data_IF_648566087836
#
_entry.id   IF_648566087836
#
_cell.length_a   1.000
_cell.length_b   1.000
_cell.length_c   1.000
_cell.angle_alpha   90.00
_cell.angle_beta   90.00
_cell.angle_gamma   90.00
#
_symmetry.space_group_name_H-M   'P 1'
#
loop_
_entity.id
_entity.type
_entity.pdbx_description
1 polymer ?
#
# COMPACT_ATOMS: atom_id res chain seq x y z
N UNK A 1 -13.45 14.77 3.62
CA UNK A 1 -13.36 14.67 5.73
C UNK A 1 -13.06 16.23 6.23
N UNK A 2 -12.69 16.97 5.22
CA UNK A 2 -12.55 18.55 5.38
C UNK A 2 -13.42 19.25 5.92
N UNK A 3 -15.35 18.92 5.38
CA UNK A 3 -16.09 19.26 5.50
C UNK A 3 -16.57 19.09 6.75
N UNK A 4 -15.91 17.92 7.68
CA UNK A 4 -16.68 17.64 8.52
C UNK A 4 -16.21 18.25 9.90
N UNK A 5 -14.82 18.54 10.01
CA UNK A 5 -13.83 18.95 10.90
C UNK A 5 -13.89 20.27 10.29
N UNK A 6 -14.16 21.00 10.01
CA UNK A 6 -13.64 22.59 9.33
C UNK A 6 -12.02 22.03 8.65
N UNK A 7 -12.10 23.46 8.13
CA UNK A 7 -10.74 23.61 7.58
C UNK A 7 -9.20 24.23 8.18
N UNK A 8 -8.03 23.88 7.72
CA UNK A 8 -7.04 24.14 8.57
C UNK A 8 -7.16 25.87 8.89
N UNK A 9 -7.43 26.88 7.77
CA UNK A 9 -7.70 27.73 8.43
C UNK A 9 -8.54 28.32 9.55
N UNK A 10 -9.69 27.73 9.41
CA UNK A 10 -10.81 27.79 10.48
C UNK A 10 -10.19 27.12 12.08
N UNK A 11 -9.17 26.24 12.17
CA UNK A 11 -8.95 25.80 13.40
C UNK A 11 -7.51 26.89 13.77
N UNK A 12 -7.02 27.81 12.55
CA UNK A 12 -6.01 28.45 13.03
C UNK A 12 -6.74 29.72 13.50
N UNK A 13 -7.63 30.24 12.80
CA UNK A 13 -8.51 31.26 13.34
C UNK A 13 -8.96 31.23 14.82
N UNK A 14 -9.00 29.32 14.85
CA UNK A 14 -9.47 29.55 16.27
C UNK A 14 -7.91 29.53 17.68
N UNK A 15 -7.14 29.81 17.20
CA UNK A 15 -5.81 29.17 17.71
C UNK A 15 -5.42 28.32 18.01
N UNK A 16 -5.74 27.14 17.05
CA UNK A 16 -5.72 25.67 17.52
C UNK A 16 -4.27 24.88 16.65
N UNK A 17 -3.19 24.59 16.77
CA UNK A 17 -2.30 24.36 15.80
C UNK A 17 -3.14 22.74 15.14
N UNK A 18 -2.70 22.61 13.86
CA UNK A 18 -3.10 21.50 12.79
C UNK A 18 -1.65 21.24 12.14
N UNK A 19 -1.33 19.89 12.75
CA UNK A 19 -0.36 18.62 11.70
C UNK A 19 -1.03 18.08 11.58
N UNK A 20 -0.42 18.31 9.71
CA UNK A 20 -0.78 16.99 9.04
C UNK A 20 0.19 16.34 8.34
N UNK A 21 0.07 15.01 8.46
CA UNK A 21 1.16 13.78 8.41
C UNK A 21 1.05 14.15 6.68
N UNK A 22 2.70 14.52 6.21
CA UNK A 22 3.09 14.18 5.30
C UNK A 22 3.02 13.15 4.18
N UNK A 23 3.03 12.16 4.71
CA UNK A 23 2.25 10.58 4.00
C UNK A 23 0.97 10.89 3.61
N UNK A 24 0.10 11.88 4.31
CA UNK A 24 -0.95 11.26 3.66
C UNK A 24 -1.60 12.74 2.56
N UNK A 25 -0.68 13.72 2.62
CA UNK A 25 -1.18 14.64 1.25
C UNK A 25 -0.86 14.43 0.05
N UNK A 26 -2.00 14.72 -0.39
CA UNK A 26 -1.99 14.40 -1.95
C UNK A 26 -1.43 15.22 -3.22
N UNK A 27 -0.77 16.27 -2.41
CA UNK A 27 -0.23 17.60 -3.09
C UNK A 27 0.93 18.00 -2.75
N UNK A 28 1.80 16.29 -2.56
CA UNK A 28 3.24 16.40 -2.80
C UNK A 28 3.33 15.45 -3.40
N UNK A 29 4.52 14.93 -3.91
CA UNK A 29 5.09 13.66 -4.41
C UNK A 29 4.87 12.69 -3.31
N UNK A 30 4.28 11.63 -3.34
CA UNK A 30 4.65 10.66 -1.79
C UNK A 30 5.57 9.39 -2.09
N UNK A 31 6.17 9.51 -0.89
CA UNK A 31 7.52 8.45 -0.73
C UNK A 31 7.69 8.09 0.59
N UNK A 32 7.54 6.92 0.81
CA UNK A 32 8.02 6.00 2.25
C UNK A 32 9.17 6.64 3.14
N UNK A 33 9.85 7.86 2.63
CA UNK A 33 10.65 8.73 3.69
C UNK A 33 9.59 9.83 4.09
N UNK A 34 8.19 9.88 3.82
CA UNK A 34 7.43 10.90 4.14
C UNK A 34 7.16 10.36 5.50
N UNK A 35 6.89 9.28 5.85
CA UNK A 35 6.32 8.36 7.08
C UNK A 35 7.16 8.86 7.97
N UNK A 36 8.59 8.53 7.43
CA UNK A 36 9.76 8.74 8.57
C UNK A 36 10.08 10.00 9.00
N UNK A 37 10.05 10.94 7.81
CA UNK A 37 9.83 12.22 8.61
C UNK A 37 8.77 12.89 9.30
N UNK A 38 7.29 12.16 8.91
CA UNK A 38 6.26 12.26 9.91
C UNK A 38 6.40 11.88 11.75
N UNK A 39 7.03 10.83 11.87
CA UNK A 39 7.72 10.27 12.86
C UNK A 39 8.25 11.30 14.04
N UNK A 40 9.43 11.96 13.05
CA UNK A 40 10.26 12.68 13.61
C UNK A 40 9.63 13.89 13.94
N UNK A 41 8.88 14.67 13.17
CA UNK A 41 7.80 15.96 13.28
C UNK A 41 6.73 15.51 14.32
N UNK A 42 6.45 14.07 14.65
CA UNK A 42 5.86 14.18 15.94
C UNK A 42 6.20 14.37 17.05
N UNK A 43 7.88 13.38 17.25
CA UNK A 43 8.83 13.56 18.24
C UNK A 43 9.03 14.77 18.68
N UNK A 44 9.35 15.61 17.60
CA UNK A 44 9.58 17.35 18.08
C UNK A 44 8.09 18.18 18.70
N UNK A 45 6.83 17.36 18.21
CA UNK A 45 5.16 18.20 19.14
C UNK A 45 5.28 17.39 20.44
N UNK A 46 5.40 16.29 20.11
CA UNK A 46 5.35 15.52 21.92
C UNK A 46 6.52 16.08 22.61
N UNK A 47 7.57 16.60 22.38
CA UNK A 47 8.93 16.84 23.31
C UNK A 47 9.30 14.96 23.39
N UNK A 48 9.88 14.19 22.20
CA UNK A 48 9.95 12.98 22.19
C UNK A 48 11.25 12.44 21.22
N UNK A 49 11.85 13.75 20.92
CA UNK A 49 12.73 13.69 19.93
C UNK A 49 13.54 12.68 19.54
N UNK A 50 14.68 12.14 20.50
CA UNK A 50 15.57 11.18 21.19
C UNK A 50 15.00 9.70 20.51
N UNK A 51 13.92 9.35 20.87
CA UNK A 51 13.12 8.27 20.94
C UNK A 51 12.70 7.74 19.33
N UNK A 52 11.62 9.16 18.72
CA UNK A 52 11.11 9.12 17.46
C UNK A 52 12.61 9.32 16.65
N UNK A 53 13.80 9.95 16.61
CA UNK A 53 14.76 9.93 15.65
C UNK A 53 15.12 8.34 15.59
N UNK A 54 15.41 7.36 17.10
CA UNK A 54 15.57 6.49 17.21
C UNK A 54 15.05 5.36 16.33
N UNK A 55 13.37 5.44 16.45
CA UNK A 55 12.43 4.65 15.73
C UNK A 55 12.66 4.85 14.01
N UNK A 56 12.58 6.52 13.39
CA UNK A 56 12.66 6.78 12.34
C UNK A 56 13.74 6.19 11.92
N UNK A 57 15.10 5.75 12.35
CA UNK A 57 16.28 5.49 11.68
C UNK A 57 16.20 4.08 11.61
N UNK A 58 15.42 3.45 12.50
CA UNK A 58 15.27 1.75 12.08
C UNK A 58 14.23 1.97 10.96
N UNK A 59 13.09 2.81 10.85
CA UNK A 59 12.15 2.58 9.57
C UNK A 59 12.64 2.77 8.12
N UNK A 60 13.84 3.48 8.33
CA UNK A 60 14.52 4.05 7.03
C UNK A 60 15.29 3.19 6.62
N UNK A 61 16.55 2.14 7.53
CA UNK A 61 17.09 1.10 7.49
C UNK A 61 16.06 0.02 7.30
N UNK A 62 15.19 -0.10 7.28
CA UNK A 62 13.84 -1.31 6.69
C UNK A 62 13.82 -1.09 5.30
N UNK A 63 13.59 0.24 4.71
CA UNK A 63 13.59 0.79 3.09
C UNK A 63 14.46 0.56 2.29
N UNK A 64 15.76 1.07 3.33
CA UNK A 64 17.20 0.91 2.47
C UNK A 64 17.50 -0.54 2.60
N UNK A 65 17.03 -1.93 3.10
CA UNK A 65 17.13 -3.27 3.40
C UNK A 65 16.92 -3.81 2.25
N UNK A 66 15.03 -3.17 2.28
CA UNK A 66 14.34 -3.71 0.78
C UNK A 66 14.57 -3.00 -0.38
N UNK A 67 15.21 -1.79 -0.80
CA UNK A 67 15.52 -1.14 -1.45
C UNK A 67 17.17 -2.02 -2.17
N UNK A 68 17.82 -2.42 -1.13
CA UNK A 68 19.53 -3.04 -1.46
C UNK A 68 18.80 -4.62 -2.11
N UNK A 69 18.15 -5.01 -1.70
CA UNK A 69 17.56 -6.50 -1.93
C UNK A 69 16.54 -6.57 -3.11
N UNK A 70 16.18 -5.74 -3.86
CA UNK A 70 15.84 -4.94 -5.32
C UNK A 70 16.05 -4.05 -5.73
N UNK A 71 17.55 -4.19 -5.88
CA UNK A 71 17.85 -3.01 -7.18
C UNK A 71 17.01 -3.09 -8.19
N UNK A 72 16.67 -1.87 -7.80
CA UNK A 72 15.63 -1.31 -8.99
C UNK A 72 16.49 -1.32 -10.64
N UNK A 73 16.63 -2.67 -11.31
CA UNK A 73 17.19 -2.26 -12.84
C UNK A 73 16.77 -1.45 -13.66
N UNK A 74 17.53 -0.53 -14.60
CA UNK A 74 16.51 0.21 -15.51
C UNK A 74 15.91 -0.48 -16.10
N UNK A 75 15.56 -1.43 -16.09
CA UNK A 75 15.03 -2.50 -17.30
C UNK A 75 12.98 -1.81 -16.91
N UNK A 76 12.26 -3.31 -17.41
CA UNK A 76 10.96 -2.90 -17.27
C UNK A 76 10.68 -3.73 -16.09
N UNK A 77 9.74 -2.64 -14.62
CA UNK A 77 9.37 -3.37 -13.83
C UNK A 77 7.93 -4.34 -13.98
N UNK A 78 7.83 -5.62 -12.58
CA UNK A 78 6.98 -6.04 -12.62
C UNK A 78 5.86 -5.06 -12.50
N UNK A 79 4.56 -6.43 -12.70
CA UNK A 79 3.40 -5.69 -12.80
C UNK A 79 2.51 -6.38 -11.17
N UNK A 80 2.47 -5.88 -10.49
CA UNK A 80 1.69 -5.98 -9.18
C UNK A 80 -0.02 -4.98 -9.15
N UNK A 81 -0.78 -5.93 -9.34
CA UNK A 81 -2.18 -5.28 -8.40
C UNK A 81 -2.21 -5.28 -6.90
N UNK A 82 -3.01 -4.18 -6.46
CA UNK A 82 -3.53 -4.35 -5.04
C UNK A 82 -4.82 -4.30 -5.50
N UNK A 83 -5.27 -5.50 -4.75
CA UNK A 83 -6.70 -5.87 -5.08
C UNK A 83 -7.39 -6.06 -3.65
N UNK A 84 -8.70 -5.39 -3.39
CA UNK A 84 -9.78 -5.83 -2.77
C UNK A 84 -11.30 -6.19 -3.50
N UNK A 85 -12.11 -6.52 -1.92
CA UNK A 85 -13.47 -7.30 -2.43
C UNK A 85 -13.53 -7.90 -3.78
N UNK A 86 -13.26 -8.82 -3.97
CA UNK A 86 -13.42 -9.97 -5.04
C UNK A 86 -15.07 -10.95 -4.56
N UNK A 87 -15.15 -10.73 -5.93
CA UNK A 87 -16.87 -11.27 -5.61
C UNK A 87 -17.07 -12.43 -7.02
N UNK A 88 -16.17 -12.81 -7.70
CA UNK A 88 -16.22 -14.01 -8.97
C UNK A 88 -16.77 -13.32 -10.41
N UNK A 89 -16.99 -12.46 -9.98
CA UNK A 89 -17.29 -11.51 -10.89
C UNK A 89 -16.83 -9.81 -11.03
N UNK A 90 -16.50 -9.14 -9.84
CA UNK A 90 -16.04 -8.10 -10.08
C UNK A 90 -15.10 -7.95 -9.28
N UNK A 91 -14.39 -6.86 -8.93
CA UNK A 91 -13.49 -6.55 -7.86
C UNK A 91 -13.28 -4.98 -7.39
N UNK A 92 -12.58 -4.48 -6.65
CA UNK A 92 -12.37 -3.34 -6.40
C UNK A 92 -10.65 -3.24 -7.10
N UNK A 93 -9.69 -1.97 -6.64
CA UNK A 93 -8.05 -2.32 -6.79
C UNK A 93 -8.01 -0.82 -5.88
N UNK A 94 -6.73 -0.49 -5.23
CA UNK A 94 -6.49 0.73 -4.78
C UNK A 94 -5.25 1.11 -5.33
N UNK A 95 -5.53 2.57 -5.97
CA UNK A 95 -4.51 3.52 -6.60
C UNK A 95 -4.08 4.52 -5.90
N UNK A 96 -3.00 4.29 -5.28
CA UNK A 96 -2.70 5.70 -4.50
C UNK A 96 -0.83 5.97 -4.54
N UNK A 97 -0.31 7.02 -4.39
CA UNK A 97 0.86 7.38 -5.01
C UNK A 97 1.61 6.82 -3.48
N UNK A 98 1.02 6.71 -2.37
CA UNK A 98 2.18 5.57 -1.18
C UNK A 98 2.41 4.57 -1.45
N UNK A 99 0.99 3.29 -1.90
CA UNK A 99 1.36 2.06 -2.25
C UNK A 99 2.01 2.17 -3.83
N UNK A 100 1.97 3.11 -4.59
CA UNK A 100 2.39 2.73 -6.14
C UNK A 100 4.01 3.23 -5.40
N UNK A 101 5.12 4.23 -4.35
CA UNK A 101 6.04 4.00 -3.98
C UNK A 101 6.91 3.10 -3.28
N UNK A 102 5.75 2.42 -2.69
CA UNK A 102 5.79 1.06 -1.92
C UNK A 102 6.26 -0.13 -2.87
N UNK A 103 5.62 -0.31 -3.95
CA UNK A 103 5.62 -0.74 -5.17
C UNK A 103 7.03 -0.45 -5.89
N UNK A 104 7.02 -0.15 -6.02
CA UNK A 104 8.10 0.62 -6.88
C UNK A 104 9.68 0.20 -5.92
N UNK A 105 9.72 0.33 -4.91
CA UNK A 105 11.24 -0.08 -4.03
C UNK A 105 11.04 -1.68 -3.83
N UNK A 106 9.89 -2.58 -4.67
CA UNK A 106 9.91 -3.85 -4.48
C UNK A 106 10.26 -3.88 -5.91
N UNK A 107 10.70 -3.25 -7.30
CA UNK A 107 10.78 -3.31 -8.87
C UNK A 107 9.19 -3.73 -9.34
N UNK A 108 7.85 -3.56 -8.51
CA UNK A 108 7.28 -3.59 -9.00
C UNK A 108 6.54 -1.95 -9.38
N UNK A 109 5.35 -1.84 -10.17
CA UNK A 109 4.78 -1.21 -10.48
C UNK A 109 3.13 -1.62 -10.52
N UNK A 110 2.16 -0.77 -10.52
CA UNK A 110 0.39 -1.14 -9.86
C UNK A 110 0.00 -1.13 -11.35
N UNK A 111 -0.84 -2.15 -11.79
CA UNK A 111 -1.03 -1.98 -13.41
C UNK A 111 -2.87 -1.65 -13.30
N UNK A 112 -3.26 -1.30 -11.91
CA UNK A 112 -4.88 -1.18 -11.56
C UNK A 112 -4.96 0.17 -13.08
N UNK A 113 -5.87 -0.04 -13.70
CA UNK A 113 -6.64 0.82 -14.48
C UNK A 113 -7.82 1.39 -13.76
N UNK A 114 -8.27 0.83 -12.64
CA UNK A 114 -9.19 1.51 -12.33
C UNK A 114 -9.76 1.26 -11.05
N UNK A 115 -11.08 1.52 -9.95
CA UNK A 115 -10.84 1.45 -8.45
C UNK A 115 -11.99 1.25 -8.13
N UNK A 116 -12.77 0.70 -9.23
CA UNK A 116 -14.24 -0.08 -8.55
C UNK A 116 -14.73 -0.66 -10.04
N UNK A 117 -15.51 -1.46 -10.08
CA UNK A 117 -16.41 -2.33 -11.09
C UNK A 117 -16.01 -2.58 -11.74
N UNK A 118 -14.27 -3.27 -11.37
CA UNK A 118 -13.00 -3.97 -12.53
C UNK A 118 -13.64 -5.67 -12.86
N UNK A 119 -14.06 -6.38 -13.84
CA UNK A 119 -14.31 -7.58 -14.18
C UNK A 119 -13.32 -8.22 -14.40
N UNK A 120 -13.49 -9.32 -14.38
CA UNK A 120 -11.96 -10.84 -14.67
C UNK A 120 -11.56 -10.32 -16.08
N UNK A 121 -12.08 -9.71 -16.76
CA UNK A 121 -11.18 -9.70 -18.17
C UNK A 121 -10.08 -8.50 -17.91
N UNK A 122 -10.84 -7.29 -16.90
CA UNK A 122 -9.95 -6.44 -17.13
C UNK A 122 -8.27 -7.28 -15.78
N UNK A 123 -8.39 -8.34 -15.44
CA UNK A 123 -7.70 -8.96 -14.93
C UNK A 123 -6.74 -10.04 -15.42
N UNK A 124 -7.37 -10.33 -16.34
CA UNK A 124 -6.83 -10.73 -17.65
C UNK A 124 -5.74 -10.19 -18.58
N UNK A 125 -6.65 -9.17 -18.40
CA UNK A 125 -5.95 -7.78 -19.48
C UNK A 125 -4.45 -7.11 -18.68
N UNK A 126 -4.97 -7.12 -17.36
CA UNK A 126 -4.21 -5.98 -16.78
C UNK A 126 -2.76 -7.18 -16.26
N UNK A 127 -2.78 -8.20 -16.55
CA UNK A 127 -1.55 -9.61 -16.48
C UNK A 127 -1.07 -8.95 -15.32
N UNK A 128 -1.28 -9.17 -14.34
CA UNK A 128 -0.64 -9.16 -12.79
C UNK A 128 0.94 -10.36 -12.46
N UNK A 129 1.80 -10.07 -11.87
CA UNK A 129 2.53 -10.90 -12.02
C UNK A 129 2.38 -11.13 -9.92
N UNK A 130 2.08 -10.28 -9.45
CA UNK A 130 1.64 -10.00 -8.20
C UNK A 130 0.73 -9.60 -8.04
N UNK A 131 -0.29 -10.20 -6.91
CA UNK A 131 -1.62 -9.72 -6.30
C UNK A 131 -1.43 -9.50 -5.02
N UNK A 132 -1.60 -8.23 -4.47
CA UNK A 132 -1.97 -8.24 -2.68
C UNK A 132 -3.11 -8.04 -2.36
N UNK A 133 -3.53 -8.76 -2.22
CA UNK A 133 -4.98 -8.92 -1.35
C UNK A 133 -5.25 -8.12 -0.46
N UNK A 134 -6.32 -7.01 -0.46
CA UNK A 134 -6.23 -6.45 0.71
C UNK A 134 -7.84 -7.21 1.70
N UNK A 135 -7.46 -7.24 2.68
CA UNK A 135 -8.37 -7.27 3.56
C UNK A 135 -9.10 -6.66 4.92
N UNK A 136 -10.55 -6.61 4.80
CA UNK A 136 -10.68 -5.24 5.83
C UNK A 136 -12.40 -6.42 6.52
N UNK A 137 -12.74 -5.80 7.66
CA UNK A 137 -13.45 -6.18 8.49
C UNK A 137 -14.74 -5.82 8.27
N UNK A 138 -14.87 -4.73 6.91
CA UNK A 138 -16.16 -4.95 6.12
C UNK A 138 -16.35 -5.89 5.19
N UNK A 139 -15.31 -6.60 4.92
CA UNK A 139 -15.40 -7.43 3.56
C UNK A 139 -15.45 -8.81 4.13
N UNK A 140 -15.01 -9.44 5.43
CA UNK A 140 -14.82 -10.44 6.24
C UNK A 140 -14.96 -11.64 5.51
N UNK A 141 -16.30 -11.62 5.45
CA UNK A 141 -17.00 -13.04 4.86
C UNK A 141 -16.48 -13.39 3.23
N UNK A 142 -16.44 -12.01 2.61
CA UNK A 142 -15.78 -12.00 0.98
C UNK A 142 -14.45 -12.55 1.18
N UNK A 143 -13.90 -12.17 2.01
CA UNK A 143 -12.21 -11.93 2.19
C UNK A 143 -11.71 -13.54 2.14
N UNK A 144 -12.25 -14.08 3.34
CA UNK A 144 -12.16 -14.99 3.62
C UNK A 144 -11.87 -16.05 2.50
N UNK A 145 -12.53 -15.58 1.86
CA UNK A 145 -12.90 -17.22 0.32
C UNK A 145 -12.31 -16.27 -1.06
N UNK A 146 -12.08 -15.07 -0.94
CA UNK A 146 -11.13 -14.47 -2.24
C UNK A 146 -10.32 -15.29 -2.86
N UNK A 147 -9.08 -15.62 -2.31
CA UNK A 147 -7.96 -16.12 -2.67
C UNK A 147 -8.18 -17.87 -3.84
N UNK A 148 -8.58 -18.48 -2.71
CA UNK A 148 -9.31 -19.98 -3.03
C UNK A 148 -10.52 -19.50 -4.54
N UNK A 149 -11.37 -18.67 -4.20
CA UNK A 149 -11.99 -19.00 -5.33
C UNK A 149 -11.36 -18.20 -6.78
N UNK A 150 -10.52 -17.06 -6.43
CA UNK A 150 -9.56 -16.62 -7.60
C UNK A 150 -8.99 -17.63 -8.29
N UNK A 151 -8.03 -18.36 -7.48
CA UNK A 151 -7.18 -20.07 -7.61
C UNK A 151 -8.13 -21.08 -8.32
N UNK A 152 -9.55 -21.09 -8.50
CA UNK A 152 -10.70 -21.96 -8.57
C UNK A 152 -11.14 -21.76 -9.77
N UNK A 153 -10.93 -20.44 -10.51
CA UNK A 153 -11.53 -19.34 -11.58
C UNK A 153 -10.80 -20.10 -12.86
N UNK A 154 -11.26 -20.72 -13.63
CA UNK A 154 -10.89 -21.33 -14.93
C UNK A 154 -10.24 -19.96 -15.79
N UNK A 155 -10.91 -19.14 -15.97
CA UNK A 155 -11.04 -17.61 -16.60
C UNK A 155 -9.69 -16.96 -16.26
N UNK A 156 -9.62 -17.22 -15.12
CA UNK A 156 -8.24 -16.47 -14.32
C UNK A 156 -6.68 -17.80 -14.27
N UNK A 157 -6.54 -18.82 -14.83
CA UNK A 157 -5.66 -19.56 -14.85
C UNK A 157 -4.55 -19.06 -15.13
N UNK A 158 -4.38 -17.92 -16.64
CA UNK A 158 -3.81 -17.42 -17.51
C UNK A 158 -3.19 -16.47 -16.66
N UNK A 159 -3.84 -15.93 -15.78
CA UNK A 159 -3.10 -14.74 -15.30
C UNK A 159 -1.31 -15.21 -14.25
N UNK A 160 -0.57 -14.46 -14.38
CA UNK A 160 0.73 -14.73 -13.90
C UNK A 160 0.79 -15.20 -12.46
N UNK A 161 0.01 -14.41 -11.92
CA UNK A 161 0.32 -14.44 -9.98
C UNK A 161 -0.90 -15.34 -9.84
N UNK A 162 -1.72 -15.68 -10.34
CA UNK A 162 -2.29 -16.81 -10.04
C UNK A 162 -1.66 -18.23 -10.52
N UNK A 163 -1.35 -18.68 -11.25
CA UNK A 163 0.22 -20.09 -12.61
C UNK A 163 0.81 -20.12 -10.98
N UNK A 164 1.35 -18.39 -10.95
CA UNK A 164 2.83 -18.74 -10.33
C UNK A 164 2.46 -18.62 -8.52
N UNK A 165 1.00 -18.50 -7.76
CA UNK A 165 0.51 -18.72 -6.90
C UNK A 165 1.61 -17.27 -6.02
N UNK A 166 1.77 -16.04 -6.95
CA UNK A 166 2.31 -15.02 -6.17
C UNK A 166 0.97 -13.99 -5.49
N UNK A 167 -0.17 -14.47 -4.85
CA UNK A 167 -0.83 -14.03 -3.95
C UNK A 167 -0.94 -13.79 -2.84
N UNK A 168 -0.92 -12.56 -2.05
CA UNK A 168 -0.82 -12.52 -1.01
C UNK A 168 -1.98 -11.69 0.04
N UNK A 169 -1.92 -11.83 1.57
CA UNK A 169 -3.21 -11.30 1.78
C UNK A 169 -2.52 -10.64 2.78
N UNK A 170 -3.12 -9.04 3.02
CA UNK A 170 -2.91 -8.31 3.76
C UNK A 170 -4.00 -7.40 4.67
N UNK A 171 -3.84 -7.07 5.63
CA UNK A 171 -4.88 -6.18 6.02
C UNK A 171 -4.95 -4.41 6.10
N UNK A 172 -5.94 -4.32 5.80
CA UNK A 172 -6.22 -2.63 5.12
C UNK A 172 -5.46 -1.96 6.22
N UNK A 173 -5.62 -2.42 7.03
CA UNK A 173 -4.80 -1.22 8.37
C UNK A 173 -3.12 -1.20 8.51
N UNK A 174 -2.82 -2.21 8.00
CA UNK A 174 -1.05 -2.39 7.72
C UNK A 174 -0.42 -1.90 6.28
N UNK A 175 -1.51 -1.79 5.02
CA UNK A 175 -0.78 -1.52 4.13
C UNK A 175 -1.57 0.06 3.69
N UNK A 176 -2.70 -0.13 3.96
CA UNK A 176 -3.45 1.12 3.99
C UNK A 176 -3.38 3.15 4.46
N UNK A 177 -3.05 2.48 6.03
CA UNK A 177 -2.43 3.87 6.67
C UNK A 177 -1.52 4.36 5.91
N UNK A 178 -1.52 5.36 6.80
CA UNK A 178 -0.33 6.54 6.65
C UNK A 178 0.75 6.67 7.29
N UNK A 179 0.96 5.89 8.04
CA UNK A 179 2.21 5.27 9.03
C UNK A 179 2.86 4.22 9.28
N UNK A 180 3.77 3.98 9.90
CA UNK A 180 4.76 3.03 10.03
C UNK A 180 4.60 1.64 9.96
N UNK A 181 2.82 1.19 9.99
CA UNK A 181 2.59 0.04 9.07
C UNK A 181 3.41 -0.86 7.67
N UNK A 182 2.96 0.82 7.24
CA UNK A 182 3.24 0.32 5.95
C UNK A 182 4.29 -0.34 5.32
N UNK A 183 5.65 0.58 6.13
CA UNK A 183 6.93 0.09 6.07
C UNK A 183 7.31 -1.45 6.61
N UNK A 184 6.47 -1.99 7.99
CA UNK A 184 6.17 -3.33 7.74
C UNK A 184 5.54 -3.90 6.85
N UNK A 185 4.43 -3.68 6.37
CA UNK A 185 4.09 -3.91 4.88
C UNK A 185 5.23 -4.08 4.11
N UNK A 186 5.77 -3.28 4.01
CA UNK A 186 6.94 -3.70 2.84
C UNK A 186 8.02 -4.69 2.86
N UNK A 187 8.11 -4.95 3.97
CA UNK A 187 9.19 -5.81 4.46
C UNK A 187 8.05 -7.50 4.17
N UNK A 188 7.46 -7.37 4.73
CA UNK A 188 6.31 -8.69 4.37
C UNK A 188 6.08 -9.00 3.37
N UNK A 189 6.13 -8.01 2.51
CA UNK A 189 5.70 -8.20 0.55
C UNK A 189 6.99 -8.57 0.30
N UNK A 190 8.42 -7.94 0.59
CA UNK A 190 9.86 -8.18 0.14
C UNK A 190 9.89 -9.47 0.30
N UNK A 191 9.58 -10.29 1.76
CA UNK A 191 9.83 -11.77 1.74
C UNK A 191 9.18 -12.53 1.51
N UNK A 192 7.73 -12.22 1.22
CA UNK A 192 6.46 -12.91 0.20
C UNK A 192 7.46 -13.01 -1.31
N UNK A 193 7.41 -12.07 -1.83
CA UNK A 193 8.13 -12.66 -3.53
C UNK A 193 9.26 -13.16 -3.26
N UNK A 194 10.84 -13.20 -2.60
CA UNK A 194 11.75 -13.65 -2.51
C UNK A 194 11.86 -15.23 -2.39
N UNK A 195 10.77 -15.83 -1.60
CA UNK A 195 10.24 -17.22 -1.31
C UNK A 195 9.97 -17.58 -2.91
#
# INVERSE_FOLDING_TARGET
SEKSLGTVSTWNENKIPVYTQKASLSTIQQDLGNIVEDVKNLGMIFNVQDKANEYAAQLQAKIDAVKKANPTSQGEKKKALIMVAYNDETFGAYKSALQESLLNQLGYTNVATGTSGLTLENLVSMDPELIIYVTSDRNKKLDEKAVELMKANAVLESVPAIKNQKIMTISYDELMDYGPAVIDSLEKINDFINK
#
